data_IF_787905375074
#
_entry.id   IF_787905375074
#
_cell.length_a   1.000
_cell.length_b   1.000
_cell.length_c   1.000
_cell.angle_alpha   90.00
_cell.angle_beta   90.00
_cell.angle_gamma   90.00
#
_symmetry.space_group_name_H-M   'P 1'
#
loop_
_entity.id
_entity.type
_entity.pdbx_description
1 polymer ?
#
# COMPACT_ATOMS: atom_id res chain seq x y z
N UNK A 1 2.97 13.53 24.51
CA UNK A 1 1.84 13.68 24.41
C UNK A 1 1.45 13.63 22.35
N UNK A 2 1.06 11.95 22.37
CA UNK A 2 1.25 11.54 20.69
C UNK A 2 0.03 11.74 20.03
N UNK A 3 -0.33 12.68 18.70
CA UNK A 3 -1.29 12.86 18.69
C UNK A 3 -1.15 11.89 17.03
N UNK A 4 -0.70 10.65 17.14
CA UNK A 4 -1.16 9.72 15.99
C UNK A 4 -2.31 10.40 15.08
N UNK A 5 -2.13 10.99 14.19
CA UNK A 5 -3.06 11.36 13.15
C UNK A 5 -2.72 10.20 12.17
N UNK A 6 -3.48 9.51 12.17
CA UNK A 6 -4.24 8.28 10.89
C UNK A 6 -4.72 9.23 9.83
N UNK A 7 -4.11 9.90 9.11
CA UNK A 7 -4.58 10.21 8.00
C UNK A 7 -4.03 9.31 6.71
N UNK A 8 -5.53 9.23 6.11
CA UNK A 8 -4.97 8.04 4.87
C UNK A 8 -3.97 8.75 4.04
N UNK A 9 -3.15 8.30 3.76
CA UNK A 9 -1.91 8.80 3.09
C UNK A 9 -2.07 9.40 1.85
N UNK A 10 -3.26 9.12 1.06
CA UNK A 10 -3.59 9.47 -0.20
C UNK A 10 -4.40 10.17 0.20
N UNK A 11 -4.95 11.22 -0.64
CA UNK A 11 -6.10 11.66 -1.00
C UNK A 11 -7.21 11.21 -1.71
N UNK A 12 -8.96 10.96 -0.82
CA UNK A 12 -9.60 10.14 -1.33
C UNK A 12 -10.10 10.19 -2.99
N UNK A 13 -9.75 11.19 -3.56
CA UNK A 13 -9.46 10.88 -5.42
C UNK A 13 -8.56 9.79 -5.83
N UNK A 14 -6.82 9.85 -4.99
CA UNK A 14 -6.09 8.82 -5.52
C UNK A 14 -6.84 7.82 -4.77
N UNK A 15 -7.08 7.51 -3.47
CA UNK A 15 -7.54 6.32 -2.87
C UNK A 15 -9.04 5.41 -3.47
N UNK A 16 -9.70 6.23 -4.28
CA UNK A 16 -10.82 5.52 -5.23
C UNK A 16 -10.29 4.60 -6.31
N UNK A 17 -9.02 4.97 -7.18
CA UNK A 17 -8.21 4.75 -8.02
C UNK A 17 -8.24 3.01 -7.44
N UNK A 18 -7.61 3.12 -6.40
CA UNK A 18 -7.25 1.40 -6.08
C UNK A 18 -8.51 0.72 -5.43
N UNK A 19 -9.84 1.61 -5.19
CA UNK A 19 -11.03 0.70 -5.02
C UNK A 19 -11.51 0.04 -6.54
N UNK A 20 -11.90 1.33 -7.48
CA UNK A 20 -11.93 1.08 -9.11
C UNK A 20 -10.94 -0.48 -9.61
N UNK A 21 -9.91 -0.31 -9.42
CA UNK A 21 -9.26 -1.31 -9.59
C UNK A 21 -8.82 -2.68 -9.01
N UNK A 22 -9.28 -2.91 -7.54
CA UNK A 22 -9.94 -3.99 -6.88
C UNK A 22 -11.11 -4.61 -7.32
N UNK A 23 -12.34 -3.58 -7.60
CA UNK A 23 -13.80 -3.97 -8.07
C UNK A 23 -13.36 -4.66 -9.37
N UNK A 24 -12.60 -3.83 -10.36
CA UNK A 24 -12.65 -4.35 -11.75
C UNK A 24 -11.69 -5.88 -11.63
N UNK A 25 -10.92 -5.54 -10.83
CA UNK A 25 -10.29 -7.33 -11.08
C UNK A 25 -11.35 -8.21 -10.10
N UNK A 26 -12.04 -8.21 -8.95
CA UNK A 26 -13.17 -8.65 -9.03
C UNK A 26 -14.15 -9.38 -10.04
N UNK A 27 -14.49 -8.45 -11.07
CA UNK A 27 -15.31 -8.74 -11.89
C UNK A 27 -14.62 -9.57 -13.07
N UNK A 28 -13.50 -9.08 -13.38
CA UNK A 28 -12.49 -9.80 -14.17
C UNK A 28 -12.76 -11.21 -13.94
N UNK A 29 -11.93 -11.51 -12.43
CA UNK A 29 -12.00 -12.91 -11.94
C UNK A 29 -13.67 -13.69 -12.21
N UNK A 30 -14.55 -13.32 -11.67
CA UNK A 30 -16.00 -13.60 -11.61
C UNK A 30 -16.24 -13.91 -12.97
N UNK A 31 -16.04 -12.81 -14.49
CA UNK A 31 -16.23 -13.35 -15.56
C UNK A 31 -16.01 -14.43 -16.38
N UNK A 32 -14.36 -14.85 -15.12
CA UNK A 32 -13.19 -15.63 -15.85
C UNK A 32 -12.94 -15.24 -17.07
N UNK A 33 -12.52 -13.71 -16.71
CA UNK A 33 -11.53 -13.11 -18.35
C UNK A 33 -10.41 -13.59 -17.36
N UNK A 34 -9.45 -13.61 -16.56
CA UNK A 34 -8.17 -13.77 -15.82
C UNK A 34 -8.28 -15.36 -15.25
N UNK A 35 -8.90 -16.16 -16.43
CA UNK A 35 -8.51 -17.30 -16.41
C UNK A 35 -7.34 -18.03 -16.64
N UNK A 36 -6.94 -17.98 -17.58
CA UNK A 36 -5.38 -18.07 -17.72
C UNK A 36 -4.17 -17.92 -16.59
N UNK A 37 -4.46 -16.66 -15.94
CA UNK A 37 -3.56 -16.32 -15.36
C UNK A 37 -4.12 -17.51 -14.24
N UNK A 38 -5.02 -17.63 -13.21
CA UNK A 38 -5.25 -18.30 -12.41
C UNK A 38 -5.61 -19.46 -12.37
N UNK A 39 -5.42 -20.45 -13.54
CA UNK A 39 -5.47 -21.24 -13.86
C UNK A 39 -4.12 -22.17 -13.46
N UNK A 40 -3.37 -20.94 -14.48
CA UNK A 40 -1.08 -20.63 -14.57
C UNK A 40 -0.57 -21.45 -12.94
N UNK A 41 -1.56 -20.55 -12.14
CA UNK A 41 -1.17 -20.22 -10.10
C UNK A 41 -1.94 -21.74 -9.52
N UNK A 42 -2.70 -22.56 -10.73
CA UNK A 42 -2.99 -23.64 -9.88
C UNK A 42 -4.03 -23.61 -9.15
N UNK A 43 -5.09 -22.63 -9.19
CA UNK A 43 -5.91 -22.48 -8.53
C UNK A 43 -7.41 -22.20 -8.97
N UNK A 44 -8.97 -22.12 -8.32
CA UNK A 44 -9.63 -21.48 -8.54
C UNK A 44 -10.25 -20.15 -8.90
N UNK A 45 -11.32 -20.03 -8.86
CA UNK A 45 -11.46 -18.71 -9.08
C UNK A 45 -11.91 -17.97 -7.78
N UNK A 46 -12.14 -18.89 -6.67
CA UNK A 46 -12.79 -18.62 -5.39
C UNK A 46 -11.56 -18.55 -4.60
N UNK A 47 -10.49 -19.50 -4.82
CA UNK A 47 -9.44 -19.18 -4.23
C UNK A 47 -8.52 -17.98 -4.80
N UNK A 48 -8.30 -17.74 -5.95
CA UNK A 48 -7.93 -16.20 -6.09
C UNK A 48 -8.06 -15.14 -5.77
N UNK A 49 -10.33 -14.97 -5.56
CA UNK A 49 -10.58 -14.07 -4.31
C UNK A 49 -9.70 -14.41 -3.29
N UNK A 50 -9.63 -15.26 -2.80
CA UNK A 50 -9.28 -15.47 -1.53
C UNK A 50 -7.68 -15.14 -1.05
N UNK A 51 -6.95 -14.90 -2.35
CA UNK A 51 -5.37 -14.54 -2.56
C UNK A 51 -5.53 -13.06 -2.51
N UNK A 52 -6.73 -12.31 -3.54
CA UNK A 52 -6.58 -11.41 -3.70
C UNK A 52 -6.77 -10.21 -2.19
N UNK A 53 -7.77 -10.72 -1.82
CA UNK A 53 -8.44 -10.15 -0.55
C UNK A 53 -7.00 -10.51 1.14
N UNK A 54 -6.29 -11.69 0.60
CA UNK A 54 -5.41 -12.00 1.54
C UNK A 54 -4.11 -11.18 1.01
N UNK A 55 -3.95 -11.24 -0.13
CA UNK A 55 -2.81 -10.28 -0.54
C UNK A 55 -2.85 -8.53 0.00
N UNK A 56 -4.38 -7.90 -0.18
CA UNK A 56 -4.55 -6.88 0.29
C UNK A 56 -4.40 -6.73 1.88
N UNK A 57 -4.95 -7.46 2.46
CA UNK A 57 -4.72 -7.70 3.83
C UNK A 57 -3.20 -7.58 4.75
N UNK A 58 -2.88 -8.89 3.64
CA UNK A 58 -1.49 -8.89 3.96
C UNK A 58 -0.49 -7.25 3.70
N UNK A 59 -1.10 -6.58 2.82
CA UNK A 59 -0.55 -5.19 2.60
C UNK A 59 -0.34 -4.63 3.04
N UNK A 60 -0.96 -4.29 4.66
CA UNK A 60 -0.86 -4.07 5.69
C UNK A 60 0.40 -4.47 6.71
N UNK A 61 0.79 -5.28 7.02
CA UNK A 61 1.40 -6.50 7.41
C UNK A 61 3.18 -5.97 6.62
N UNK A 62 4.04 -4.81 7.56
CA UNK A 62 5.00 -4.65 6.76
C UNK A 62 6.13 -5.51 8.00
N UNK A 63 7.28 -6.55 7.16
CA UNK A 63 8.08 -7.00 7.88
C UNK A 63 9.81 -6.43 7.72
N UNK A 64 10.12 -5.20 8.75
CA UNK A 64 11.33 -4.65 8.57
C UNK A 64 12.77 -5.50 8.26
N UNK A 65 13.09 -4.68 7.45
CA UNK A 65 14.57 -5.74 6.74
C UNK A 65 15.53 -5.32 7.23
N UNK A 66 15.79 -4.10 7.12
CA UNK A 66 16.69 -2.66 7.67
C UNK A 66 16.78 -1.63 7.78
N UNK A 67 17.25 -0.90 8.19
CA UNK A 67 17.35 0.88 8.10
C UNK A 67 18.09 1.78 7.52
N UNK A 68 18.26 2.60 6.75
CA UNK A 68 19.05 3.03 5.67
C UNK A 68 19.30 4.59 6.14
N UNK A 69 20.34 5.09 6.39
CA UNK A 69 21.26 6.13 7.19
C UNK A 69 20.49 7.15 6.22
N UNK A 70 19.50 8.25 7.38
CA UNK A 70 18.98 9.41 5.80
C UNK A 70 19.34 10.63 6.82
N UNK A 71 19.45 11.68 5.49
CA UNK A 71 20.45 13.39 5.86
C UNK A 71 18.31 13.66 7.20
N UNK A 72 19.14 14.84 7.39
CA UNK A 72 18.51 15.34 8.45
C UNK A 72 17.41 15.86 7.63
N UNK A 73 15.89 15.50 8.18
CA UNK A 73 14.40 16.15 7.88
C UNK A 73 14.59 17.34 8.16
N UNK A 74 13.79 18.05 7.42
CA UNK A 74 13.55 19.22 7.03
C UNK A 74 11.89 19.53 7.61
N UNK A 75 11.75 19.49 8.92
CA UNK A 75 10.66 19.68 9.02
C UNK A 75 9.90 20.92 9.34
N UNK A 76 8.42 20.63 8.94
CA UNK A 76 7.41 22.14 8.65
C UNK A 76 7.30 22.54 7.80
N UNK A 77 7.82 21.98 6.57
CA UNK A 77 7.55 22.56 5.03
C UNK A 77 6.28 21.84 4.49
N UNK A 78 5.77 22.36 3.74
CA UNK A 78 4.41 22.32 2.92
C UNK A 78 5.23 22.05 1.42
N UNK A 79 5.23 20.72 0.83
CA UNK A 79 5.68 19.74 -0.48
C UNK A 79 4.57 19.43 -1.12
N UNK A 80 4.73 20.20 -2.75
CA UNK A 80 4.01 20.04 -3.44
C UNK A 80 4.44 18.16 -4.43
N UNK A 81 3.55 17.78 -3.97
CA UNK A 81 3.57 15.76 -4.99
C UNK A 81 2.08 15.29 -5.19
N UNK A 82 2.36 15.36 -6.27
CA UNK A 82 1.43 14.88 -7.38
C UNK A 82 0.27 16.05 -7.39
N UNK A 83 0.76 17.15 -7.45
CA UNK A 83 -0.25 18.26 -7.66
C UNK A 83 -0.88 18.50 -5.85
N UNK A 84 -0.60 17.85 -5.02
CA UNK A 84 -1.25 17.94 -3.28
C UNK A 84 -0.28 18.49 -2.40
N UNK A 85 -0.63 19.43 -1.55
CA UNK A 85 0.22 19.99 -0.50
C UNK A 85 0.13 19.04 0.74
N UNK A 86 1.13 18.45 0.99
CA UNK A 86 1.51 17.77 1.92
C UNK A 86 2.79 18.42 3.52
N UNK A 87 1.73 19.04 4.34
CA UNK A 87 2.59 19.63 5.73
C UNK A 87 3.66 18.18 6.00
N UNK A 88 4.65 18.55 6.02
CA UNK A 88 6.13 17.68 6.45
C UNK A 88 6.08 17.89 8.18
N UNK A 89 5.60 16.25 8.54
CA UNK A 89 4.82 16.52 10.38
C UNK A 89 6.40 17.19 11.17
N UNK A 90 6.38 17.16 12.23
CA UNK A 90 7.43 18.02 12.78
C UNK A 90 8.08 16.48 13.68
N UNK A 91 9.09 16.68 12.66
CA UNK A 91 9.70 15.22 13.11
C UNK A 91 11.26 15.42 13.91
N UNK A 92 11.43 15.20 15.26
CA UNK A 92 12.45 15.82 16.20
C UNK A 92 13.51 14.86 16.12
N UNK A 93 13.43 13.68 15.70
CA UNK A 93 14.80 12.59 15.10
C UNK A 93 13.90 11.47 14.56
N UNK A 94 14.74 11.08 13.47
CA UNK A 94 14.56 9.93 12.37
C UNK A 94 15.68 9.24 11.78
N UNK A 95 15.39 8.20 12.44
CA UNK A 95 16.64 7.08 12.38
C UNK A 95 16.93 6.66 10.78
N UNK A 96 16.33 7.60 10.16
CA UNK A 96 16.34 7.01 9.00
C UNK A 96 15.56 6.47 7.91
N UNK A 97 15.33 5.60 6.67
CA UNK A 97 14.47 4.57 6.18
C UNK A 97 14.48 3.90 6.72
N UNK A 98 13.04 2.88 7.02
CA UNK A 98 13.17 1.59 6.77
C UNK A 98 12.79 0.93 5.65
N UNK A 99 13.68 0.27 5.69
CA UNK A 99 13.04 -0.97 3.97
C UNK A 99 12.72 -2.08 4.80
N UNK A 100 11.55 -2.40 4.72
CA UNK A 100 10.34 -3.04 4.41
C UNK A 100 9.84 -3.97 3.19
N UNK A 101 9.64 -5.54 3.55
CA UNK A 101 8.86 -6.53 2.80
C UNK A 101 7.56 -6.39 3.52
N UNK A 102 6.37 -6.56 2.39
CA UNK A 102 4.74 -6.44 3.02
C UNK A 102 4.95 -8.43 2.87
N UNK A 103 3.93 -8.50 3.94
CA UNK A 103 3.53 -10.22 3.71
C UNK A 103 2.60 -10.69 2.57
N UNK A 104 1.53 -9.58 2.09
CA UNK A 104 0.96 -9.90 1.08
C UNK A 104 1.36 -10.25 -0.68
N UNK A 105 2.94 -9.59 -0.42
CA UNK A 105 3.88 -9.50 -1.88
C UNK A 105 4.62 -10.33 -1.72
N UNK A 106 5.69 -10.53 -0.49
CA UNK A 106 6.98 -10.68 -0.51
C UNK A 106 7.19 -12.15 0.68
N UNK A 107 6.19 -12.54 0.93
CA UNK A 107 6.45 -14.00 1.48
C UNK A 107 5.34 -15.49 1.04
#
# INVERSE_FOLDING_TARGET
>A
MGSQFHYLPLTPGFFSILVFLVVGLVILIQLRILRYAYMRLGVGPGFALMLLFGSLIGSYFNIPITVLPGNPVRSGQVVDFFGMQYVVPVVVQWPGTVLAVNVGGAV
#
